data_IF_779761516280
#
_entry.id   IF_779761516280
#
_cell.length_a   1.000
_cell.length_b   1.000
_cell.length_c   1.000
_cell.angle_alpha   90.00
_cell.angle_beta   90.00
_cell.angle_gamma   90.00
#
_symmetry.space_group_name_H-M   'P 1'
#
loop_
_entity.id
_entity.type
_entity.pdbx_description
1 polymer ?
#
# COMPACT_ATOMS: atom_id res chain seq x y z
N UNK A 1 2.49 -3.73 22.56
CA UNK A 1 3.19 -3.93 21.96
C UNK A 1 2.89 -3.47 20.56
N UNK A 2 3.19 -2.26 19.65
CA UNK A 2 2.56 -2.58 18.41
C UNK A 2 3.51 -3.83 17.50
N UNK A 3 2.72 -4.50 16.59
CA UNK A 3 3.38 -5.37 15.64
C UNK A 3 3.71 -4.41 14.29
N UNK A 4 5.11 -4.87 14.05
CA UNK A 4 5.94 -4.69 13.04
C UNK A 4 5.91 -5.45 11.80
N UNK A 5 5.10 -4.96 10.74
CA UNK A 5 4.89 -6.05 9.17
C UNK A 5 5.91 -5.60 7.90
N UNK A 6 6.71 -6.22 7.81
CA UNK A 6 7.16 -5.96 6.20
C UNK A 6 6.56 -5.95 5.20
N UNK A 7 6.32 -4.82 4.29
CA UNK A 7 5.58 -4.27 3.27
C UNK A 7 6.80 -4.43 2.22
N UNK A 8 6.74 -4.98 0.78
CA UNK A 8 7.64 -5.08 0.05
C UNK A 8 7.12 -4.61 -1.10
N UNK A 9 7.62 -3.81 -1.52
CA UNK A 9 6.83 -3.16 -3.21
C UNK A 9 8.13 -3.96 -4.39
N UNK A 10 7.03 -4.33 -5.00
CA UNK A 10 8.10 -5.26 -6.28
C UNK A 10 8.10 -3.89 -7.42
N UNK A 11 9.04 -3.58 -7.95
CA UNK A 11 9.02 -2.50 -9.29
C UNK A 11 10.65 -2.87 -9.65
N UNK A 12 10.87 -2.60 -11.28
CA UNK A 12 11.78 -2.86 -11.84
C UNK A 12 12.43 -4.08 -11.86
N UNK A 13 12.22 -4.81 -11.17
CA UNK A 13 12.94 -6.16 -11.20
C UNK A 13 13.71 -5.97 -9.56
N UNK A 14 13.50 -5.22 -8.61
CA UNK A 14 13.93 -5.11 -7.23
C UNK A 14 12.84 -4.74 -6.22
N UNK A 15 13.01 -5.30 -5.04
CA UNK A 15 11.97 -5.19 -4.31
C UNK A 15 12.43 -4.03 -3.36
N UNK A 16 11.58 -3.16 -2.55
CA UNK A 16 11.80 -2.14 -1.82
C UNK A 16 11.76 -2.55 -0.31
N UNK A 17 11.39 -2.73 0.93
CA UNK A 17 10.87 -3.32 1.77
C UNK A 17 10.64 -2.08 2.81
N UNK A 18 9.49 -2.12 3.59
CA UNK A 18 8.65 -1.01 4.24
C UNK A 18 8.16 -1.44 5.97
N UNK A 19 8.75 -1.25 6.69
CA UNK A 19 8.31 -1.13 7.74
C UNK A 19 6.71 -0.89 7.93
N UNK A 20 5.97 -1.51 8.19
CA UNK A 20 4.33 -1.03 8.54
C UNK A 20 4.21 -1.45 10.37
N UNK A 21 3.67 -0.52 10.99
CA UNK A 21 3.53 -0.75 12.17
C UNK A 21 1.90 -0.84 11.96
N UNK A 22 1.25 -2.10 12.92
CA UNK A 22 -0.04 -1.94 13.21
C UNK A 22 -0.30 -1.66 14.65
N UNK A 23 -0.83 -0.67 14.84
CA UNK A 23 -1.59 -0.22 16.28
C UNK A 23 -2.93 0.33 16.13
N UNK A 24 -3.23 1.19 16.95
CA UNK A 24 -4.72 1.87 17.25
C UNK A 24 -4.86 2.68 15.63
N UNK A 25 -3.70 2.62 14.55
CA UNK A 25 -3.58 3.56 13.42
C UNK A 25 -2.57 3.00 12.74
N UNK A 26 -2.55 1.89 12.00
CA UNK A 26 -2.35 1.50 10.82
C UNK A 26 -1.21 2.14 10.13
N UNK A 27 0.18 2.58 9.81
CA UNK A 27 1.03 3.46 9.40
C UNK A 27 1.96 3.11 8.91
N UNK A 28 3.01 3.50 8.46
CA UNK A 28 4.53 3.57 7.69
C UNK A 28 5.70 4.15 8.97
N UNK A 29 6.20 2.92 9.56
CA UNK A 29 7.12 3.60 10.36
C UNK A 29 8.34 4.65 9.81
N UNK A 30 8.76 5.61 10.89
CA UNK A 30 9.08 6.80 9.87
C UNK A 30 10.22 7.40 10.81
N UNK A 31 11.41 7.55 10.42
CA UNK A 31 12.72 8.36 11.38
C UNK A 31 13.13 9.49 10.79
N UNK A 32 12.91 10.42 11.68
CA UNK A 32 13.12 11.68 11.15
C UNK A 32 12.32 12.39 9.75
N UNK A 33 10.94 12.05 10.01
CA UNK A 33 10.19 12.26 9.02
C UNK A 33 10.55 11.86 7.52
N UNK A 34 11.62 10.37 7.11
CA UNK A 34 11.64 9.71 6.11
C UNK A 34 11.09 8.28 6.49
N UNK A 35 10.94 7.45 5.37
CA UNK A 35 10.13 6.29 6.12
C UNK A 35 11.34 5.14 6.14
N UNK A 36 10.90 4.67 7.12
CA UNK A 36 12.11 3.60 8.05
C UNK A 36 11.54 2.14 6.53
N UNK A 37 12.99 2.04 5.29
CA UNK A 37 12.81 1.28 4.71
C UNK A 37 14.04 0.53 4.04
N UNK A 38 14.37 -0.62 2.98
CA UNK A 38 15.49 -0.68 2.81
C UNK A 38 15.18 -1.32 1.43
N UNK A 39 16.72 -1.80 1.03
CA UNK A 39 16.46 -3.19 -0.10
C UNK A 39 17.16 -4.37 -0.03
N UNK A 40 16.80 -4.45 0.70
CA UNK A 40 16.98 -6.20 1.11
C UNK A 40 15.79 -6.33 2.90
N UNK A 41 16.13 -7.91 3.12
CA UNK A 41 15.13 -8.04 4.70
C UNK A 41 16.72 -7.72 5.92
N UNK A 42 17.50 -8.29 5.85
CA UNK A 42 18.11 -7.58 6.80
C UNK A 42 18.64 -6.56 6.89
N UNK A 43 18.55 -5.49 5.44
CA UNK A 43 18.85 -3.69 5.65
C UNK A 43 17.66 -3.21 6.14
N UNK A 44 16.09 -4.13 6.21
CA UNK A 44 15.14 -3.70 6.73
C UNK A 44 14.88 -3.89 8.64
N UNK A 45 15.51 -5.41 8.59
CA UNK A 45 16.36 -5.47 10.09
C UNK A 45 16.95 -4.54 10.82
N UNK A 46 17.69 -4.35 10.22
CA UNK A 46 18.59 -3.06 10.73
C UNK A 46 18.27 -1.50 11.08
N UNK A 47 17.27 -1.37 10.13
CA UNK A 47 16.91 -0.10 9.76
C UNK A 47 15.53 -0.31 11.10
N UNK A 48 14.87 -1.21 11.54
CA UNK A 48 14.06 -1.49 12.38
C UNK A 48 14.45 -1.54 13.89
N UNK A 49 15.67 -2.16 13.73
CA UNK A 49 16.29 -2.38 15.58
C UNK A 49 17.11 -1.22 15.68
N UNK A 50 17.22 -0.33 14.49
CA UNK A 50 17.60 1.37 15.00
C UNK A 50 16.67 2.19 15.25
N UNK A 51 15.95 1.32 15.22
CA UNK A 51 14.44 2.42 15.55
C UNK A 51 13.44 1.58 17.29
N UNK A 52 14.60 0.84 17.97
CA UNK A 52 14.36 -0.01 19.09
C UNK A 52 13.04 -1.21 18.81
N UNK A 53 12.78 -1.86 17.75
CA UNK A 53 11.38 -2.18 16.84
C UNK A 53 12.28 -3.58 16.63
N UNK A 54 10.95 -4.69 16.36
CA UNK A 54 11.53 -5.82 16.03
C UNK A 54 10.60 -6.60 14.12
N UNK A 55 11.04 -6.97 13.60
CA UNK A 55 9.55 -7.43 12.32
C UNK A 55 9.50 -8.56 12.53
N UNK A 56 7.81 -8.57 12.31
CA UNK A 56 7.49 -9.91 12.52
C UNK A 56 7.38 -10.15 10.63
N UNK A 57 8.12 -10.96 10.43
CA UNK A 57 8.56 -11.92 9.06
C UNK A 57 7.46 -12.94 8.53
N UNK A 58 6.46 -13.72 9.47
CA UNK A 58 5.55 -14.12 9.26
C UNK A 58 4.15 -13.30 8.85
N UNK A 59 4.24 -12.49 9.30
CA UNK A 59 2.96 -11.56 8.39
C UNK A 59 3.56 -10.53 7.13
N UNK A 60 4.92 -11.45 6.45
CA UNK A 60 5.31 -10.42 5.73
C UNK A 60 4.04 -10.08 4.15
N UNK A 61 3.85 -9.04 3.51
CA UNK A 61 2.99 -8.80 2.53
C UNK A 61 4.02 -8.55 1.09
N UNK A 62 4.12 -8.53 0.23
CA UNK A 62 4.64 -8.64 -1.27
C UNK A 62 3.22 -7.96 -1.95
N UNK A 63 3.49 -6.89 -2.29
CA UNK A 63 2.91 -6.18 -3.28
C UNK A 63 3.76 -6.08 -5.01
N UNK A 64 3.13 -6.89 -5.93
CA UNK A 64 3.83 -6.24 -7.19
C UNK A 64 3.00 -5.32 -8.37
N UNK A 65 3.64 -4.38 -7.87
CA UNK A 65 2.51 -2.69 -8.59
C UNK A 65 2.49 -2.47 -10.15
N UNK A 66 3.94 -3.10 -10.58
CA UNK A 66 3.71 -3.49 -12.35
C UNK A 66 2.93 -4.26 -12.80
N UNK A 67 2.98 -5.36 -12.03
CA UNK A 67 1.60 -6.46 -12.78
C UNK A 67 0.34 -5.88 -12.37
N UNK A 68 0.05 -5.76 -11.08
CA UNK A 68 -1.29 -4.57 -10.76
C UNK A 68 -1.82 -4.14 -11.88
N UNK A 69 -0.90 -2.76 -12.04
CA UNK A 69 -0.97 -1.74 -13.08
C UNK A 69 -1.26 -2.01 -14.33
N UNK A 70 -0.28 -3.33 -14.59
CA UNK A 70 -0.81 -4.06 -15.76
C UNK A 70 -2.34 -4.72 -16.34
N UNK A 71 -2.45 -5.15 -15.10
CA UNK A 71 -3.93 -5.89 -14.84
C UNK A 71 -5.17 -4.69 -14.92
N UNK A 72 -4.90 -3.50 -14.04
CA UNK A 72 -6.16 -2.64 -14.01
C UNK A 72 -5.43 -2.03 -15.32
N UNK A 73 -5.03 -1.64 -16.21
CA UNK A 73 -4.97 -1.59 -17.41
C UNK A 73 -5.51 -1.97 -18.82
N UNK A 74 -5.70 -3.41 -18.34
CA UNK A 74 -5.81 -4.50 -19.48
C UNK A 74 -7.48 -4.47 -19.25
N UNK A 75 -7.76 -4.21 -17.72
CA UNK A 75 -8.85 -5.09 -17.28
C UNK A 75 -9.25 -6.45 -16.90
N UNK A 76 -8.25 -7.30 -17.07
CA UNK A 76 -8.49 -8.48 -16.99
C UNK A 76 -7.38 -8.98 -15.35
N UNK A 77 -8.02 -10.13 -14.93
CA UNK A 77 -7.45 -10.32 -13.72
C UNK A 77 -7.25 -9.43 -12.60
N UNK A 78 -7.92 -8.09 -12.51
CA UNK A 78 -7.84 -7.36 -10.99
C UNK A 78 -8.62 -8.06 -10.22
N UNK A 79 -7.59 -8.24 -9.13
CA UNK A 79 -7.75 -8.17 -7.89
C UNK A 79 -8.44 -7.02 -7.20
N UNK A 80 -9.53 -6.52 -6.37
CA UNK A 80 -9.76 -5.80 -5.68
C UNK A 80 -9.18 -5.40 -4.40
N UNK A 81 -8.72 -6.55 -4.09
CA UNK A 81 -8.34 -6.40 -2.31
C UNK A 81 -6.26 -5.87 -2.39
N UNK A 82 -6.12 -6.46 -3.40
CA UNK A 82 -4.68 -6.15 -3.96
C UNK A 82 -4.74 -4.91 -4.48
N UNK A 83 -5.58 -3.80 -4.97
CA UNK A 83 -5.97 -2.61 -5.08
C UNK A 83 -6.00 -1.90 -3.99
N UNK A 84 -6.53 -2.36 -3.18
CA UNK A 84 -7.23 -1.32 -1.66
C UNK A 84 -5.88 -1.63 -0.90
N UNK A 85 -5.45 -3.07 -0.92
CA UNK A 85 -3.71 -3.35 -0.10
C UNK A 85 -3.07 -2.03 -0.45
N UNK A 86 -2.79 -2.03 -1.75
CA UNK A 86 -2.22 -1.08 -2.71
C UNK A 86 -2.46 0.53 -2.23
N UNK A 87 -3.36 1.14 -2.17
CA UNK A 87 -3.88 1.83 -1.96
C UNK A 87 -3.90 2.45 -0.66
N UNK A 88 -4.10 1.41 0.68
CA UNK A 88 -3.86 1.62 1.69
C UNK A 88 -2.66 2.31 1.97
N UNK A 89 -1.42 0.90 1.38
CA UNK A 89 -0.17 1.22 2.22
C UNK A 89 0.43 2.72 1.17
N UNK A 90 0.10 3.05 0.11
CA UNK A 90 -0.15 4.61 -1.15
C UNK A 90 -0.13 5.50 0.14
N UNK A 91 -1.16 5.80 0.88
CA UNK A 91 -2.16 6.40 2.09
C UNK A 91 -1.10 6.53 3.14
N UNK A 92 -0.92 5.61 4.07
CA UNK A 92 0.28 5.65 5.03
C UNK A 92 1.58 6.10 4.40
N UNK A 93 1.98 5.47 3.35
CA UNK A 93 3.67 6.48 3.01
C UNK A 93 3.43 7.82 2.22
N UNK A 94 2.62 8.00 1.73
CA UNK A 94 2.28 9.72 1.39
C UNK A 94 1.80 10.27 2.94
N UNK A 95 0.88 9.98 4.03
CA UNK A 95 1.45 10.34 5.38
C UNK A 95 2.99 11.06 5.34
N UNK A 96 3.48 9.86 5.78
CA UNK A 96 5.10 9.88 6.34
C UNK A 96 6.09 10.92 5.11
N UNK A 97 5.58 10.80 3.44
CA UNK A 97 7.14 11.48 2.90
C UNK A 97 5.69 13.05 3.05
N UNK A 98 4.74 13.66 2.72
CA UNK A 98 4.25 14.19 2.26
C UNK A 98 4.23 15.16 3.75
N UNK A 99 4.35 15.09 4.71
CA UNK A 99 4.10 15.31 6.29
C UNK A 99 2.82 15.80 6.62
N UNK A 100 2.05 14.93 5.88
CA UNK A 100 0.21 15.24 6.07
C UNK A 100 0.10 13.91 7.01
N UNK A 101 -0.35 13.95 7.83
CA UNK A 101 -1.00 12.53 8.96
C UNK A 101 -2.39 12.63 8.54
N UNK A 102 -3.17 13.12 8.03
CA UNK A 102 -4.68 13.51 8.08
C UNK A 102 -4.81 13.26 6.45
N UNK A 103 -4.19 13.35 5.23
CA UNK A 103 -4.83 13.15 4.62
C UNK A 103 -4.31 11.91 3.67
N UNK A 104 -5.64 11.71 2.62
CA UNK A 104 -5.91 10.51 1.94
C UNK A 104 -5.05 10.93 0.52
N UNK A 105 -4.27 9.59 0.35
CA UNK A 105 -3.54 9.64 -1.02
C UNK A 105 -4.63 9.56 -1.87
N UNK A 106 -4.72 10.79 -3.33
CA UNK A 106 -5.82 10.84 -4.02
C UNK A 106 -7.24 10.63 -3.71
N UNK A 107 -7.44 11.18 -2.58
CA UNK A 107 -8.98 11.64 -2.10
C UNK A 107 -10.10 12.16 -3.25
N UNK A 108 -9.93 12.86 -3.74
CA UNK A 108 -10.77 13.19 -4.93
C UNK A 108 -11.48 11.82 -5.81
N UNK A 109 -10.71 11.15 -5.36
CA UNK A 109 -11.13 9.51 -6.45
C UNK A 109 -11.71 8.38 -5.25
N UNK A 110 -12.33 8.96 -3.86
CA UNK A 110 -12.69 8.10 -3.37
C UNK A 110 -13.88 7.36 -3.60
N UNK A 111 -14.82 7.60 -4.58
CA UNK A 111 -15.73 6.86 -5.45
C UNK A 111 -15.20 5.90 -5.78
N UNK A 112 -13.83 5.34 -6.67
CA UNK A 112 -13.31 4.74 -6.95
C UNK A 112 -12.68 3.65 -5.71
N UNK A 113 -12.65 4.22 -4.96
CA UNK A 113 -12.20 3.17 -3.49
C UNK A 113 -13.11 2.79 -3.69
N UNK A 114 -14.16 3.22 -2.99
CA UNK A 114 -15.35 2.37 -2.66
C UNK A 114 -15.98 1.58 -3.73
N UNK A 115 -15.93 1.92 -4.69
CA UNK A 115 -16.24 0.70 -6.27
C UNK A 115 -15.29 -0.55 -6.19
N UNK A 116 -13.76 -0.31 -5.67
CA UNK A 116 -12.85 -1.74 -5.35
C UNK A 116 -13.18 -2.12 -3.97
N UNK A 117 -13.58 -1.25 -2.70
CA UNK A 117 -13.61 -1.98 -1.59
C UNK A 117 -15.11 -2.67 -1.55
N UNK A 118 -15.91 -2.54 -2.07
CA UNK A 118 -17.26 -3.19 -2.03
C UNK A 118 -16.99 -4.86 -2.83
N UNK A 119 -16.05 -4.35 -3.48
CA UNK A 119 -15.63 -6.04 -4.11
C UNK A 119 -14.78 -6.96 -3.00
N UNK A 120 -14.06 -6.50 -2.28
CA UNK A 120 -13.31 -7.28 -1.51
C UNK A 120 -13.72 -8.42 -0.82
N UNK A 121 -12.98 -8.98 -0.13
CA UNK A 121 -13.81 -10.32 0.35
C UNK A 121 -14.67 -9.82 1.75
N UNK A 122 -13.70 -9.03 2.61
CA UNK A 122 -14.22 -8.26 3.81
C UNK A 122 -15.25 -7.65 3.57
N UNK A 123 -15.69 -6.66 2.43
CA UNK A 123 -16.76 -5.76 2.67
C UNK A 123 -18.11 -7.16 2.26
N UNK A 124 -17.94 -8.40 1.03
CA UNK A 124 -19.06 -9.32 1.44
C UNK A 124 -19.20 -9.88 2.82
N UNK A 125 -18.08 -9.96 3.46
CA UNK A 125 -18.37 -10.60 4.61
C UNK A 125 -19.42 -9.69 5.96
N UNK A 126 -19.14 -8.35 5.76
CA UNK A 126 -19.40 -7.17 6.32
C UNK A 126 -21.16 -7.04 5.84
N UNK A 127 -21.62 -7.76 4.48
CA UNK A 127 -22.99 -7.66 3.80
C UNK A 127 -23.29 -6.28 3.42
N UNK A 128 -21.92 -5.61 2.36
CA UNK A 128 -21.91 -4.63 1.68
C UNK A 128 -22.29 -4.64 0.39
N UNK A 129 -23.49 -4.14 -0.20
CA UNK A 129 -23.27 -4.21 -1.73
C UNK A 129 -22.61 -4.25 -2.25
N UNK A 130 -22.18 -4.92 -3.97
CA UNK A 130 -21.12 -5.07 -4.25
C UNK A 130 -21.60 -3.96 -5.62
N UNK A 131 -20.75 -3.00 -5.58
CA UNK A 131 -20.66 -2.07 -7.08
C UNK A 131 -19.75 -2.17 -8.07
N UNK A 132 -20.61 -2.45 -9.64
CA UNK A 132 -19.92 -2.50 -10.16
C UNK A 132 -18.34 -1.79 -10.69
N UNK A 133 -17.18 -2.40 -11.00
CA UNK A 133 -15.78 -1.56 -11.44
C UNK A 133 -16.19 -0.83 -12.87
N UNK A 134 -16.61 0.39 -13.15
CA UNK A 134 -16.60 0.73 -14.66
C UNK A 134 -15.11 1.11 -15.14
N UNK A 135 -15.05 1.13 -16.25
CA UNK A 135 -13.78 1.13 -16.82
C UNK A 135 -13.13 2.77 -16.39
N UNK A 136 -13.81 3.67 -16.10
CA UNK A 136 -13.48 5.07 -15.25
C UNK A 136 -13.02 4.45 -13.95
N UNK A 137 -12.92 3.85 -13.21
CA UNK A 137 -12.35 3.26 -11.73
C UNK A 137 -11.18 2.58 -12.08
N UNK A 138 -11.17 1.76 -13.27
CA UNK A 138 -9.97 1.20 -13.49
C UNK A 138 -8.91 2.06 -14.16
N UNK A 139 -9.26 3.42 -14.73
CA UNK A 139 -8.35 4.06 -15.51
C UNK A 139 -7.85 5.35 -14.14
N UNK A 140 -8.66 5.10 -13.07
CA UNK A 140 -8.33 5.95 -11.85
C UNK A 140 -7.71 4.92 -10.92
N UNK A 141 -7.69 4.09 -10.60
CA UNK A 141 -6.90 2.99 -10.04
C UNK A 141 -5.17 3.09 -10.74
N UNK A 142 -5.62 2.95 -11.91
CA UNK A 142 -3.76 2.89 -13.18
C UNK A 142 -3.19 4.48 -12.88
N UNK A 143 -4.18 5.36 -12.13
CA UNK A 143 -3.52 6.90 -12.00
C UNK A 143 -2.93 6.72 -10.64
N UNK A 144 -3.60 6.07 -9.65
CA UNK A 144 -3.19 6.32 -8.07
C UNK A 144 -1.94 4.92 -8.06
N UNK A 145 -2.17 3.86 -8.63
CA UNK A 145 -1.14 2.75 -8.56
C UNK A 145 0.19 3.57 -9.34
N UNK A 146 0.59 3.95 -10.12
CA UNK A 146 1.42 4.34 -10.71
C UNK A 146 2.18 6.22 -10.38
N UNK A 147 1.29 7.07 -9.93
CA UNK A 147 1.85 7.74 -8.94
C UNK A 147 2.31 7.39 -7.36
N UNK A 148 1.34 6.32 -6.60
CA UNK A 148 2.13 5.78 -5.42
C UNK A 148 3.77 4.47 -5.63
N UNK A 149 3.69 4.13 -7.15
CA UNK A 149 4.99 3.40 -7.45
C UNK A 149 5.93 4.69 -7.71
N UNK A 150 5.82 5.49 -8.13
CA UNK A 150 6.40 6.68 -8.15
C UNK A 150 6.97 7.16 -7.03
N UNK A 151 6.04 7.51 -6.35
CA UNK A 151 6.52 7.90 -4.65
C UNK A 151 7.58 7.00 -3.80
N UNK A 152 7.33 5.33 -3.86
CA UNK A 152 8.14 4.53 -3.46
C UNK A 152 9.61 4.71 -4.00
N UNK A 153 9.24 5.29 -5.41
CA UNK A 153 10.83 4.76 -6.36
C UNK A 153 11.67 6.31 -6.02
N UNK A 154 10.85 7.34 -5.42
CA UNK A 154 11.71 8.34 -4.85
C UNK A 154 12.56 8.60 -3.82
N UNK A 155 12.43 7.65 -3.08
CA UNK A 155 12.41 7.32 -1.96
C UNK A 155 14.21 6.93 -2.00
#
# INVERSE_FOLDING_TARGET
MADIYPVGIAAHGRIVWFAWVSDDYDHVLSKKGSPVSAGSKEGLDHEVAACDGALDWEGESLLDVESLISSVDSGVGVSPDAVIDAWNFMTDLFRVVAKSPRKIFHADMMDTYDAFFSQCDIARTVGLASVSISRRDLDRAKIVLQNGLQMVLSI
#
